data_IF_419579562308
#
_entry.id   IF_419579562308
#
_cell.length_a   1.000
_cell.length_b   1.000
_cell.length_c   1.000
_cell.angle_alpha   90.00
_cell.angle_beta   90.00
_cell.angle_gamma   90.00
#
_symmetry.space_group_name_H-M   'P 1'
#
loop_
_entity.id
_entity.type
_entity.pdbx_description
1 polymer ?
#
# COMPACT_ATOMS: atom_id res chain seq x y z
N UNK A 1 12.74 4.04 15.33
CA UNK A 1 13.31 2.98 14.72
C UNK A 1 11.87 2.48 14.44
N UNK A 2 12.09 1.61 13.32
CA UNK A 2 10.47 1.26 12.97
C UNK A 2 11.10 -0.29 12.62
N UNK A 3 10.02 -1.21 12.16
CA UNK A 3 10.14 -2.57 12.29
C UNK A 3 9.59 -3.05 11.05
N UNK A 4 9.87 -4.01 10.16
CA UNK A 4 9.39 -4.08 9.17
C UNK A 4 8.34 -5.85 9.65
N UNK A 5 7.29 -5.79 8.50
CA UNK A 5 6.13 -6.60 9.24
C UNK A 5 6.36 -8.18 8.86
N UNK A 6 7.65 -8.59 8.82
CA UNK A 6 8.24 -9.41 8.37
C UNK A 6 7.83 -10.96 7.76
N UNK A 7 7.24 -10.44 6.38
CA UNK A 7 6.12 -11.52 6.27
C UNK A 7 7.13 -13.33 6.32
N UNK A 8 8.68 -13.30 6.12
CA UNK A 8 9.46 -14.25 6.74
C UNK A 8 9.66 -14.94 7.89
N UNK A 9 9.00 -14.45 8.86
CA UNK A 9 9.10 -14.33 10.41
C UNK A 9 10.18 -13.88 11.26
N UNK A 10 11.10 -12.79 10.00
CA UNK A 10 12.30 -12.51 10.76
C UNK A 10 11.53 -10.86 10.12
N UNK A 11 11.75 -9.93 11.51
CA UNK A 11 11.75 -8.47 11.60
C UNK A 11 13.04 -7.83 11.07
N UNK A 12 12.66 -7.10 10.15
CA UNK A 12 14.15 -5.98 10.12
C UNK A 12 14.13 -5.12 10.93
N UNK A 13 14.80 -4.61 11.56
CA UNK A 13 14.78 -3.60 12.49
C UNK A 13 15.61 -2.13 11.33
N UNK A 14 14.96 -1.22 11.36
CA UNK A 14 15.55 0.18 10.09
C UNK A 14 15.46 1.32 11.30
N UNK A 15 16.66 1.96 10.48
CA UNK A 15 17.09 2.98 11.39
C UNK A 15 17.18 4.11 10.00
N UNK A 16 16.71 5.37 10.38
CA UNK A 16 16.50 6.54 9.75
C UNK A 16 17.06 8.03 10.63
N UNK A 17 17.87 8.91 10.14
CA UNK A 17 17.85 10.24 10.51
C UNK A 17 16.51 11.25 10.12
N UNK A 18 16.30 11.64 11.24
CA UNK A 18 15.36 12.28 11.24
C UNK A 18 15.17 13.25 9.94
N UNK A 19 16.37 14.02 9.58
CA UNK A 19 16.92 14.39 8.62
C UNK A 19 16.18 13.98 7.15
N UNK A 20 16.92 12.88 7.11
CA UNK A 20 17.00 12.02 6.01
C UNK A 20 15.56 11.32 5.57
N UNK A 21 14.74 10.64 6.95
CA UNK A 21 13.45 10.61 6.71
C UNK A 21 12.39 11.47 6.03
N UNK A 22 12.83 12.87 6.71
CA UNK A 22 12.16 14.17 5.92
C UNK A 22 12.46 14.31 4.30
N UNK A 23 13.77 14.68 3.86
CA UNK A 23 14.12 14.13 2.92
C UNK A 23 13.41 13.29 1.83
N UNK A 24 13.39 12.15 2.52
CA UNK A 24 13.00 10.75 1.41
C UNK A 24 11.05 11.41 0.96
N UNK A 25 10.72 11.89 1.96
CA UNK A 25 8.87 12.19 2.02
C UNK A 25 8.98 13.66 0.63
N UNK A 26 9.75 14.26 0.27
CA UNK A 26 9.52 15.18 -0.41
C UNK A 26 9.29 15.43 -1.67
N UNK A 27 10.01 14.00 -2.85
CA UNK A 27 9.28 13.79 -3.94
C UNK A 27 7.88 13.36 -3.96
N UNK A 28 7.00 12.56 -3.08
CA UNK A 28 5.90 11.94 -2.26
C UNK A 28 5.26 13.44 -2.20
N UNK A 29 5.34 14.28 -1.32
CA UNK A 29 4.33 15.24 -1.58
C UNK A 29 4.32 16.22 -2.27
N UNK A 30 5.89 16.60 -3.27
CA UNK A 30 5.39 17.25 -4.50
C UNK A 30 4.75 16.66 -5.46
N UNK A 31 4.50 14.84 -5.61
CA UNK A 31 3.13 15.06 -6.33
C UNK A 31 1.88 14.80 -6.12
N UNK A 32 1.71 14.36 -4.37
CA UNK A 32 0.42 14.76 -4.34
C UNK A 32 0.09 16.36 -4.11
N UNK A 33 0.74 16.98 -4.12
CA UNK A 33 0.67 18.75 -4.66
C UNK A 33 -0.02 18.80 -5.79
N UNK A 34 1.20 18.23 -6.60
CA UNK A 34 0.80 18.85 -8.16
C UNK A 34 -0.25 17.78 -8.96
N UNK A 35 -0.66 16.41 -8.38
CA UNK A 35 -1.63 15.50 -9.27
C UNK A 35 -2.78 16.05 -8.69
N UNK A 36 -2.89 16.14 -7.06
CA UNK A 36 -4.13 16.01 -6.11
C UNK A 36 -4.61 17.02 -5.42
N UNK A 37 -3.42 18.31 -5.53
CA UNK A 37 -3.97 19.60 -4.49
C UNK A 37 -3.96 19.04 -2.85
N UNK A 38 -3.22 17.99 -2.74
CA UNK A 38 -2.93 18.12 -1.50
C UNK A 38 -1.40 18.32 -0.34
N UNK A 39 -1.89 18.99 0.36
CA UNK A 39 -0.81 19.56 0.62
C UNK A 39 -0.34 18.87 2.45
N UNK A 40 0.95 19.41 2.84
CA UNK A 40 1.12 18.84 3.88
C UNK A 40 0.37 18.70 5.62
N UNK A 41 -0.35 19.74 5.14
CA UNK A 41 -1.60 20.38 6.42
C UNK A 41 -2.56 19.86 6.21
N UNK A 42 -3.53 19.41 5.23
CA UNK A 42 -4.75 18.56 5.03
C UNK A 42 -4.91 18.13 5.86
N UNK A 43 -6.29 17.88 6.34
CA UNK A 43 -6.42 16.78 7.34
C UNK A 43 -6.52 15.53 6.78
N UNK A 44 -6.03 14.66 7.26
CA UNK A 44 -5.96 13.46 6.86
C UNK A 44 -6.59 12.08 7.66
N UNK A 45 -7.12 10.91 7.36
CA UNK A 45 -7.14 9.79 7.85
C UNK A 45 -6.50 8.84 7.74
N UNK A 46 -6.19 7.82 8.42
CA UNK A 46 -5.11 6.90 8.39
C UNK A 46 -5.42 5.30 9.64
N UNK A 47 -5.15 4.35 9.14
CA UNK A 47 -4.74 3.35 9.59
C UNK A 47 -3.46 2.93 10.62
N UNK A 48 -3.37 2.63 11.78
CA UNK A 48 -1.65 2.23 11.92
C UNK A 48 -2.62 1.01 12.95
N UNK A 49 -1.29 0.08 12.83
CA UNK A 49 -1.32 -1.06 13.85
C UNK A 49 -0.70 -1.35 15.24
N UNK A 50 -1.14 -1.32 16.08
CA UNK A 50 -0.55 -1.22 17.27
C UNK A 50 0.62 -2.31 17.13
N UNK A 51 1.68 -2.55 17.64
CA UNK A 51 2.67 -2.90 18.21
C UNK A 51 2.49 -4.07 19.27
N UNK A 52 3.06 -5.04 19.37
CA UNK A 52 3.25 -6.25 20.61
C UNK A 52 3.52 -5.48 21.69
N UNK A 53 4.56 -4.38 21.97
CA UNK A 53 4.91 -3.86 22.90
C UNK A 53 3.94 -2.64 23.52
N UNK A 54 2.97 -2.36 22.37
CA UNK A 54 2.38 -0.94 22.54
C UNK A 54 0.84 -1.15 23.10
N UNK A 55 0.28 -0.39 23.85
CA UNK A 55 -1.33 -0.41 24.32
C UNK A 55 -1.93 0.27 23.26
N UNK A 56 -3.11 0.10 22.81
CA UNK A 56 -4.46 0.58 22.09
C UNK A 56 -4.23 2.00 23.37
N UNK A 57 -4.88 2.92 21.91
CA UNK A 57 -5.48 4.21 22.57
C UNK A 57 -6.71 4.07 23.11
N UNK A 58 -7.48 4.79 24.43
CA UNK A 58 -8.40 4.01 25.10
C UNK A 58 -9.93 3.94 23.95
N UNK A 59 -10.01 4.77 23.18
CA UNK A 59 -10.68 4.70 21.87
C UNK A 59 -10.37 3.78 20.73
N UNK A 60 -8.88 3.24 20.69
CA UNK A 60 -8.36 2.98 19.43
C UNK A 60 -8.20 3.77 18.37
N UNK A 61 -8.02 4.95 18.67
CA UNK A 61 -7.72 6.27 17.70
C UNK A 61 -6.86 7.47 18.58
N UNK A 62 -6.41 8.17 17.57
CA UNK A 62 -5.52 9.22 18.28
C UNK A 62 -5.11 10.31 17.12
N UNK A 63 -4.52 11.38 17.72
CA UNK A 63 -5.13 12.63 16.48
C UNK A 63 -3.12 12.63 16.58
N UNK A 64 -3.05 12.87 15.52
CA UNK A 64 -1.08 13.08 15.26
C UNK A 64 -1.27 14.45 14.45
N UNK A 65 -0.92 15.74 14.66
CA UNK A 65 -0.83 17.07 13.82
C UNK A 65 -2.20 16.81 13.42
N UNK A 66 -2.31 17.06 12.01
CA UNK A 66 -3.98 17.39 11.10
C UNK A 66 -4.33 16.09 11.08
N UNK A 67 -3.77 14.65 11.43
CA UNK A 67 -4.29 13.60 11.12
C UNK A 67 -5.19 13.23 12.38
N UNK A 68 -6.32 12.17 12.16
CA UNK A 68 -7.02 10.96 12.58
C UNK A 68 -6.51 9.55 12.33
N UNK A 69 -5.74 9.20 13.31
CA UNK A 69 -5.35 7.95 13.25
C UNK A 69 -6.11 6.54 13.43
N UNK A 70 -7.08 5.74 13.15
CA UNK A 70 -7.63 4.70 13.99
C UNK A 70 -6.36 3.33 14.33
N UNK A 71 -7.35 2.79 14.77
CA UNK A 71 -6.30 1.27 15.24
C UNK A 71 -7.14 0.45 14.46
N UNK A 72 -6.12 -0.23 13.65
CA UNK A 72 -6.43 -1.69 13.01
C UNK A 72 -6.92 -3.04 14.00
N UNK A 73 -6.91 -2.74 15.78
CA UNK A 73 -6.96 -3.68 15.90
C UNK A 73 -8.77 -4.27 16.39
N UNK A 74 -9.63 -5.22 16.21
CA UNK A 74 -10.95 -5.73 16.36
C UNK A 74 -11.53 -4.76 15.27
N UNK A 75 -11.82 -4.70 14.36
CA UNK A 75 -12.21 -4.40 13.05
C UNK A 75 -13.83 -4.39 13.09
N UNK A 76 -14.66 -4.96 13.78
CA UNK A 76 -16.02 -5.54 13.63
C UNK A 76 -16.89 -4.53 12.92
N UNK A 77 -17.83 -4.74 12.40
CA UNK A 77 -18.84 -3.84 11.65
C UNK A 77 -19.09 -2.45 12.32
N UNK A 78 -19.81 -2.69 13.99
CA UNK A 78 -19.76 -1.27 14.57
C UNK A 78 -19.19 -0.45 14.74
N UNK A 79 -17.74 -1.28 14.98
CA UNK A 79 -16.36 0.02 14.75
C UNK A 79 -16.84 -0.03 13.59
N UNK A 80 -16.24 0.03 12.56
CA UNK A 80 -15.93 0.69 11.07
C UNK A 80 -17.15 1.64 10.59
N UNK A 81 -18.99 1.15 10.94
CA UNK A 81 -19.47 2.27 10.96
C UNK A 81 -19.30 3.40 11.90
N UNK A 82 -18.79 3.14 13.12
CA UNK A 82 -18.59 4.48 14.02
C UNK A 82 -17.62 5.62 13.75
N UNK A 83 -16.17 4.37 13.02
CA UNK A 83 -14.55 5.19 12.58
C UNK A 83 -15.55 5.97 11.17
N UNK A 84 -16.40 5.47 10.01
CA UNK A 84 -16.77 5.96 8.94
C UNK A 84 -17.49 7.29 9.24
N UNK A 85 -18.55 7.27 10.47
CA UNK A 85 -19.21 7.94 10.95
C UNK A 85 -18.32 9.64 11.33
N UNK A 86 -17.07 9.30 12.40
CA UNK A 86 -16.09 9.72 12.91
C UNK A 86 -15.28 10.53 12.32
N UNK A 87 -14.66 9.94 10.67
CA UNK A 87 -14.52 10.56 9.77
C UNK A 87 -14.93 11.78 9.09
N UNK A 88 -16.35 10.97 8.84
CA UNK A 88 -17.46 12.53 8.16
C UNK A 88 -17.48 13.81 9.00
N UNK A 89 -17.27 13.75 10.50
CA UNK A 89 -16.78 14.88 11.15
C UNK A 89 -16.11 15.23 11.21
N UNK A 90 -14.61 14.86 11.27
CA UNK A 90 -13.68 15.11 10.73
C UNK A 90 -13.50 15.87 10.16
N UNK A 91 -14.06 15.70 8.88
CA UNK A 91 -14.07 16.41 7.34
C UNK A 91 -12.48 15.70 7.26
N UNK A 92 -11.67 14.74 6.48
CA UNK A 92 -10.45 14.55 6.12
C UNK A 92 -10.61 14.86 4.71
N UNK A 93 -10.13 15.75 3.95
CA UNK A 93 -9.04 16.30 2.59
C UNK A 93 -8.82 15.22 1.94
N UNK A 94 -7.69 13.71 2.51
CA UNK A 94 -7.37 12.47 1.87
C UNK A 94 -7.29 11.28 2.75
N UNK A 95 -7.71 10.11 2.45
CA UNK A 95 -7.47 9.22 3.11
C UNK A 95 -5.97 8.37 3.06
N UNK A 96 -5.44 7.79 3.80
CA UNK A 96 -4.17 7.26 3.37
C UNK A 96 -4.54 5.83 3.52
N UNK A 97 -4.43 4.38 3.05
CA UNK A 97 -5.61 3.29 3.06
C UNK A 97 -4.53 2.26 2.53
N UNK A 98 -4.72 0.79 3.40
CA UNK A 98 -4.17 -0.02 2.63
C UNK A 98 -5.41 -0.66 1.85
N UNK A 99 -5.65 -1.42 0.42
CA UNK A 99 -6.66 -1.69 0.13
C UNK A 99 -7.73 -2.52 0.64
N UNK A 100 -7.33 -3.57 1.62
CA UNK A 100 -8.47 -4.11 2.75
C UNK A 100 -8.98 -3.43 3.16
N UNK A 101 -8.51 -2.05 3.85
CA UNK A 101 -9.12 -1.36 4.59
C UNK A 101 -10.17 -0.50 4.22
N UNK A 102 -9.76 -0.04 2.70
CA UNK A 102 -10.73 0.64 2.34
C UNK A 102 -12.13 -0.30 1.54
N UNK A 103 -11.50 -1.50 1.31
CA UNK A 103 -12.41 -2.46 1.10
C UNK A 103 -14.12 -2.62 2.04
N UNK A 104 -13.27 -2.59 3.63
CA UNK A 104 -14.25 -2.61 4.53
C UNK A 104 -15.16 -1.37 4.45
N UNK A 105 -14.76 -0.11 4.79
CA UNK A 105 -15.15 0.99 4.62
C UNK A 105 -16.30 1.30 3.48
N UNK A 106 -15.38 0.40 2.20
CA UNK A 106 -16.67 0.40 1.39
C UNK A 106 -18.10 -0.23 1.70
N UNK A 107 -17.95 -1.49 2.30
CA UNK A 107 -18.48 -2.39 2.60
C UNK A 107 -19.37 -1.98 3.69
N UNK A 108 -19.19 -1.12 4.56
CA UNK A 108 -20.09 -0.63 5.24
C UNK A 108 -21.02 0.71 5.65
N UNK A 109 -19.80 1.25 3.95
CA UNK A 109 -21.12 2.54 3.87
C UNK A 109 -22.42 1.82 3.11
N UNK A 110 -21.70 0.98 2.29
CA UNK A 110 -23.04 0.21 1.03
C UNK A 110 -24.26 -0.24 2.13
N UNK A 111 -23.67 -1.15 3.30
CA UNK A 111 -24.51 -1.68 4.29
C UNK A 111 -25.44 -0.76 4.93
N UNK A 112 -24.40 0.64 5.40
CA UNK A 112 -25.71 1.36 6.34
C UNK A 112 -25.92 2.53 5.31
N UNK A 113 -25.82 2.24 4.07
CA UNK A 113 -26.16 4.04 3.70
C UNK A 113 -25.71 4.76 4.06
N UNK A 114 -24.28 5.24 4.32
CA UNK A 114 -23.57 6.07 5.11
C UNK A 114 -23.15 7.04 3.94
N UNK A 115 -23.58 8.54 4.29
CA UNK A 115 -23.12 9.52 3.80
C UNK A 115 -21.44 9.56 2.75
N UNK A 116 -21.82 10.30 2.19
CA UNK A 116 -20.07 10.90 1.38
C UNK A 116 -19.51 11.88 2.44
N UNK A 117 -18.12 11.62 2.59
CA UNK A 117 -17.46 12.48 3.55
C UNK A 117 -16.61 13.87 2.14
N UNK A 118 -17.60 14.57 2.57
CA UNK A 118 -18.10 16.05 1.66
C UNK A 118 -16.24 16.62 1.15
N UNK A 119 -15.92 16.51 2.23
CA UNK A 119 -14.27 16.99 1.91
C UNK A 119 -13.00 16.04 1.43
N UNK A 120 -13.56 14.93 1.18
CA UNK A 120 -12.88 13.96 1.09
C UNK A 120 -12.49 14.14 -1.12
N UNK A 121 -11.29 14.29 -1.26
CA UNK A 121 -11.08 14.95 -2.60
C UNK A 121 -10.03 14.16 -3.08
N UNK A 122 -9.61 12.71 -2.28
CA UNK A 122 -8.58 11.68 -2.50
C UNK A 122 -8.05 10.63 -2.20
N UNK A 123 -7.83 9.47 -2.33
CA UNK A 123 -7.53 8.74 -1.26
C UNK A 123 -6.18 7.97 -2.06
N UNK A 124 -5.13 7.80 -1.34
CA UNK A 124 -3.90 7.22 -1.67
C UNK A 124 -3.88 5.72 -1.07
N UNK A 125 -3.40 4.65 -1.75
CA UNK A 125 -3.25 3.28 -1.39
C UNK A 125 -1.92 2.79 -1.06
N UNK A 126 -1.76 2.19 -0.41
CA UNK A 126 -0.34 1.77 0.23
C UNK A 126 -0.19 0.17 0.97
N UNK A 127 1.01 -0.23 0.87
CA UNK A 127 1.19 -1.46 2.06
C UNK A 127 0.64 -2.64 1.17
N UNK A 128 -0.25 -2.38 0.15
CA UNK A 128 -0.88 -4.28 -0.24
C UNK A 128 -0.63 -3.74 -1.59
N UNK A 129 -1.27 -4.78 -2.57
CA UNK A 129 -1.29 -4.97 -3.50
C UNK A 129 -2.81 -4.76 -4.46
N UNK A 130 -3.12 -3.32 -5.08
CA UNK A 130 -4.31 -2.87 -5.19
C UNK A 130 -4.94 -3.43 -6.41
N UNK A 131 -5.61 -4.40 -6.67
CA UNK A 131 -6.06 -5.29 -7.95
C UNK A 131 -7.02 -4.05 -8.44
N UNK A 132 -7.55 -4.55 -9.63
CA UNK A 132 -8.25 -3.49 -10.71
C UNK A 132 -9.62 -3.39 -10.09
N UNK A 133 -10.24 -4.58 -9.70
CA UNK A 133 -11.90 -5.02 -9.46
C UNK A 133 -12.43 -3.87 -8.15
N UNK A 134 -11.09 -4.51 -7.08
CA UNK A 134 -11.24 -3.19 -6.09
C UNK A 134 -10.91 -1.73 -5.70
N UNK A 135 -9.65 -1.45 -6.80
CA UNK A 135 -9.68 0.09 -7.57
C UNK A 135 -11.30 0.25 -7.55
N UNK A 136 -11.74 -0.38 -8.55
CA UNK A 136 -12.92 0.07 -9.79
C UNK A 136 -14.06 0.50 -8.44
N UNK A 137 -14.30 -0.61 -7.62
CA UNK A 137 -15.43 -0.66 -6.54
C UNK A 137 -14.93 0.67 -5.62
N UNK A 138 -14.01 0.92 -4.90
CA UNK A 138 -13.35 1.66 -4.01
C UNK A 138 -13.71 3.17 -4.59
N UNK A 139 -13.19 3.63 -5.99
CA UNK A 139 -13.39 4.79 -7.21
C UNK A 139 -14.96 5.11 -6.90
N UNK A 140 -15.81 4.03 -6.95
CA UNK A 140 -17.11 4.41 -7.34
C UNK A 140 -17.59 4.67 -5.61
N UNK A 141 -17.45 3.71 -4.49
CA UNK A 141 -17.70 4.02 -3.49
C UNK A 141 -17.29 5.60 -2.93
N UNK A 142 -16.73 6.17 -3.16
CA UNK A 142 -16.03 7.29 -3.11
C UNK A 142 -16.06 8.22 -3.31
N UNK A 143 -16.06 8.58 -4.85
CA UNK A 143 -16.28 9.14 -5.97
C UNK A 143 -14.84 10.37 -6.30
N UNK A 144 -13.74 9.69 -5.63
CA UNK A 144 -12.90 10.88 -5.81
C UNK A 144 -11.35 9.96 -6.31
N UNK A 145 -10.18 10.52 -6.94
CA UNK A 145 -8.93 10.17 -7.10
C UNK A 145 -8.92 9.20 -6.43
N UNK A 146 -7.62 8.08 -6.80
CA UNK A 146 -7.13 7.12 -6.21
C UNK A 146 -5.72 6.87 -7.06
N UNK A 147 -4.71 6.90 -5.91
CA UNK A 147 -2.96 6.89 -6.46
C UNK A 147 -2.81 5.94 -5.30
N UNK A 148 -1.71 5.20 -6.30
CA UNK A 148 -1.09 3.63 -5.53
C UNK A 148 0.05 4.43 -4.97
N UNK A 149 0.88 3.82 -4.27
CA UNK A 149 2.08 4.32 -3.41
C UNK A 149 2.72 2.94 -3.36
N UNK A 150 3.92 2.49 -3.82
CA UNK A 150 4.59 1.54 -3.60
C UNK A 150 6.12 2.11 -2.68
N UNK A 151 6.19 1.24 -1.62
CA UNK A 151 7.12 1.88 -0.62
C UNK A 151 7.30 1.03 0.25
N UNK A 152 8.21 1.01 0.91
CA UNK A 152 8.27 -0.36 2.70
C UNK A 152 8.88 0.53 3.48
N UNK A 153 9.30 0.41 4.57
CA UNK A 153 9.88 1.00 6.03
C UNK A 153 10.90 1.04 5.28
N UNK A 154 11.68 0.45 5.18
CA UNK A 154 13.06 -0.03 4.63
C UNK A 154 13.87 1.40 3.92
N UNK A 155 12.73 1.90 2.78
CA UNK A 155 13.61 3.06 2.09
C UNK A 155 11.93 3.91 1.91
N UNK A 156 10.91 4.19 2.43
CA UNK A 156 9.78 4.94 2.08
C UNK A 156 8.97 4.70 0.45
N UNK A 157 8.98 6.12 0.08
CA UNK A 157 8.20 5.45 -0.87
C UNK A 157 9.71 5.25 -2.08
N UNK A 158 9.47 4.49 -3.35
CA UNK A 158 10.17 3.49 -4.28
C UNK A 158 9.40 3.98 -5.38
N UNK A 159 8.24 4.08 -5.56
CA UNK A 159 7.29 4.36 -6.79
C UNK A 159 5.71 5.00 -6.77
N UNK A 160 5.10 5.95 -7.18
CA UNK A 160 3.67 6.39 -6.97
C UNK A 160 2.96 6.43 -8.09
N UNK A 161 1.79 6.41 -7.74
CA UNK A 161 1.12 6.38 -9.66
C UNK A 161 0.57 7.66 -9.92
N UNK A 162 0.86 8.24 -11.35
CA UNK A 162 0.37 9.46 -11.59
C UNK A 162 -0.93 9.12 -11.95
N UNK A 163 -1.67 10.39 -12.43
CA UNK A 163 -3.44 10.49 -13.13
C UNK A 163 -3.54 9.31 -13.59
N UNK A 164 -2.44 9.42 -14.70
CA UNK A 164 -2.90 7.80 -16.04
C UNK A 164 -2.25 6.75 -15.73
N UNK A 165 -2.70 6.53 -14.51
CA UNK A 165 -2.55 5.03 -14.11
C UNK A 165 -1.37 4.34 -13.73
N UNK A 166 -0.05 5.40 -14.15
CA UNK A 166 1.65 4.60 -14.04
C UNK A 166 2.08 4.89 -12.86
N UNK A 167 2.77 3.78 -12.70
CA UNK A 167 3.33 3.58 -11.55
C UNK A 167 4.73 3.98 -11.80
N UNK A 168 5.58 5.34 -11.58
CA UNK A 168 7.00 5.75 -11.76
C UNK A 168 7.78 5.81 -10.95
N UNK A 169 8.77 5.64 -10.91
CA UNK A 169 10.14 4.89 -9.68
C UNK A 169 10.13 6.52 -9.25
N UNK A 170 10.47 6.95 -8.13
CA UNK A 170 10.77 7.69 -7.15
C UNK A 170 12.29 7.55 -7.45
N UNK A 171 12.95 8.25 -8.42
CA UNK A 171 14.63 7.74 -8.21
C UNK A 171 15.41 8.90 -7.21
N UNK A 172 14.19 9.92 -7.12
CA UNK A 172 15.36 10.71 -6.25
C UNK A 172 15.37 10.15 -4.69
N UNK A 173 14.57 8.96 -4.90
CA UNK A 173 15.17 8.39 -3.43
C UNK A 173 15.59 7.42 -3.46
N UNK A 174 15.46 6.31 -4.57
CA UNK A 174 15.60 4.98 -4.62
C UNK A 174 16.69 5.02 -5.96
N UNK A 175 17.33 3.81 -6.23
CA UNK A 175 17.54 3.57 -7.70
C UNK A 175 16.85 1.68 -8.07
N UNK A 176 16.08 1.77 -8.45
CA UNK A 176 15.77 0.14 -9.09
C UNK A 176 15.97 -0.58 -10.35
N UNK A 177 16.16 -1.73 -9.78
CA UNK A 177 16.60 -2.63 -10.62
C UNK A 177 15.99 -4.06 -10.68
N UNK A 178 15.88 -4.76 -12.00
CA UNK A 178 15.01 -5.54 -11.89
C UNK A 178 16.00 -6.87 -12.15
N UNK A 179 16.19 -7.45 -11.84
CA UNK A 179 17.09 -8.92 -11.77
C UNK A 179 16.38 -10.53 -12.06
N UNK A 180 17.50 -11.08 -12.55
CA UNK A 180 17.14 -12.34 -12.84
C UNK A 180 17.72 -13.50 -11.42
N UNK A 181 17.55 -14.63 -11.29
CA UNK A 181 17.88 -15.40 -10.58
C UNK A 181 19.52 -15.59 -10.20
N UNK A 182 20.38 -15.27 -11.41
CA UNK A 182 21.86 -15.52 -11.30
C UNK A 182 21.77 -13.93 -10.35
N UNK A 183 21.06 -12.94 -10.47
CA UNK A 183 21.41 -11.58 -9.75
C UNK A 183 21.86 -10.77 -11.36
N UNK A 184 21.94 -10.96 -12.46
CA UNK A 184 22.06 -10.35 -13.61
C UNK A 184 20.53 -9.22 -13.90
N UNK A 185 20.91 -8.02 -14.31
CA UNK A 185 19.93 -7.09 -14.38
C UNK A 185 19.33 -7.71 -15.67
N UNK A 186 17.82 -7.63 -15.74
CA UNK A 186 16.84 -7.57 -16.84
C UNK A 186 16.86 -6.56 -17.77
N UNK A 187 16.42 -6.51 -19.36
CA UNK A 187 16.02 -5.53 -20.15
C UNK A 187 15.22 -5.12 -19.47
N UNK A 188 14.49 -3.75 -19.98
CA UNK A 188 13.47 -3.51 -19.90
C UNK A 188 12.19 -4.10 -20.37
N UNK A 189 10.80 -4.13 -19.96
CA UNK A 189 9.80 -5.09 -20.23
C UNK A 189 9.43 -6.59 -19.98
N UNK A 190 11.02 -7.20 -19.23
CA UNK A 190 11.39 -8.19 -18.41
C UNK A 190 11.11 -8.58 -17.37
N UNK A 191 10.23 -9.17 -16.92
CA UNK A 191 9.45 -9.81 -15.04
C UNK A 191 11.41 -10.57 -14.76
N UNK A 192 11.31 -9.67 -13.25
CA UNK A 192 12.15 -10.36 -12.54
C UNK A 192 11.84 -10.06 -10.88
N UNK A 193 13.02 -10.46 -10.22
CA UNK A 193 12.69 -9.61 -8.65
C UNK A 193 13.12 -7.93 -9.13
N UNK A 194 12.25 -7.55 -7.50
CA UNK A 194 12.74 -6.03 -7.26
C UNK A 194 13.65 -5.94 -6.56
N UNK A 195 15.41 -5.39 -6.76
CA UNK A 195 15.87 -4.76 -6.31
C UNK A 195 16.14 -3.15 -5.73
N UNK A 196 16.54 -2.73 -4.53
CA UNK A 196 16.05 -1.16 -4.39
C UNK A 196 17.48 -1.30 -3.89
N UNK A 197 18.37 0.02 -4.49
CA UNK A 197 19.46 0.63 -3.74
C UNK A 197 19.16 2.03 -3.09
N UNK A 198 19.22 2.75 -1.73
CA UNK A 198 18.38 3.52 -0.99
C UNK A 198 19.71 5.07 -1.32
N UNK A 199 19.30 5.64 -1.61
CA UNK A 199 19.66 7.26 -1.78
C UNK A 199 19.58 8.09 -0.93
N UNK A 200 19.02 7.78 -0.49
CA UNK A 200 18.30 8.95 1.23
C UNK A 200 18.97 8.63 2.42
N UNK A 201 18.46 7.01 2.71
CA UNK A 201 19.33 6.80 4.05
C UNK A 201 20.57 6.54 4.50
N UNK A 202 21.38 7.23 5.07
CA UNK A 202 22.61 7.27 5.34
C UNK A 202 23.45 6.58 6.71
N UNK A 203 22.21 6.07 7.45
CA UNK A 203 22.20 5.51 8.80
C UNK A 203 22.44 4.34 8.35
N UNK A 204 21.66 3.17 7.57
CA UNK A 204 21.03 2.30 6.94
C UNK A 204 20.81 2.49 5.20
N UNK A 205 22.29 2.70 4.92
CA UNK A 205 22.42 2.71 3.69
C UNK A 205 22.11 0.55 2.96
N UNK A 206 20.98 0.71 2.11
CA UNK A 206 20.72 -1.00 1.52
C UNK A 206 21.08 -0.70 0.23
N UNK A 207 22.00 -1.24 -0.11
CA UNK A 207 22.42 -1.65 -1.65
C UNK A 207 21.73 -2.90 -2.27
N UNK A 208 21.53 -3.07 -3.17
CA UNK A 208 20.94 -3.73 -3.88
C UNK A 208 19.68 -4.93 -2.87
N UNK A 209 19.22 -4.15 -1.94
CA UNK A 209 17.89 -5.15 -0.99
C UNK A 209 16.89 -5.47 -1.94
N UNK A 210 16.62 -7.03 -2.13
CA UNK A 210 15.96 -7.60 -2.70
C UNK A 210 14.29 -7.50 -1.43
N UNK A 211 13.55 -6.81 -2.70
CA UNK A 211 12.06 -6.45 -2.01
C UNK A 211 11.27 -7.75 -1.74
N UNK A 212 11.66 -8.89 -1.73
CA UNK A 212 10.46 -10.16 -2.32
C UNK A 212 9.84 -9.82 -3.46
N UNK A 213 9.44 -8.57 -3.64
CA UNK A 213 8.70 -8.64 -4.74
C UNK A 213 8.73 -8.33 -6.38
N UNK A 214 8.07 -8.44 -7.39
CA UNK A 214 7.91 -9.19 -8.50
C UNK A 214 7.75 -7.92 -9.23
N UNK A 215 8.39 -8.08 -10.48
CA UNK A 215 7.83 -6.92 -11.30
C UNK A 215 8.67 -6.59 -12.72
N UNK A 216 8.45 -5.66 -13.50
CA UNK A 216 9.61 -5.10 -14.80
C UNK A 216 9.42 -3.53 -14.42
N UNK A 217 10.63 -2.85 -15.03
CA UNK A 217 10.82 -1.77 -15.48
C UNK A 217 10.24 -1.50 -16.85
N UNK A 218 9.15 -0.44 -17.35
CA UNK A 218 9.44 0.05 -18.78
C UNK A 218 9.84 1.33 -19.20
N UNK A 219 9.75 1.61 -20.00
CA UNK A 219 10.80 2.89 -20.67
C UNK A 219 9.65 4.25 -20.16
N UNK A 220 9.82 5.29 -20.16
CA UNK A 220 8.74 6.53 -19.57
C UNK A 220 8.46 6.59 -20.59
N UNK A 221 7.16 6.65 -21.38
CA UNK A 221 6.72 7.04 -22.07
C UNK A 221 5.31 8.01 -21.71
N UNK A 222 5.04 7.96 -20.43
CA UNK A 222 3.72 8.50 -20.12
C UNK A 222 3.92 10.29 -20.36
N UNK A 223 2.72 10.95 -20.51
CA UNK A 223 2.72 12.40 -21.03
C UNK A 223 2.53 13.10 -19.35
N UNK A 224 2.52 12.37 -18.25
CA UNK A 224 1.70 13.32 -16.60
C UNK A 224 2.86 14.05 -16.50
N UNK A 225 4.23 14.31 -17.15
CA UNK A 225 5.62 15.14 -16.76
C UNK A 225 6.15 14.08 -15.56
N UNK A 226 5.80 13.22 -14.68
CA UNK A 226 6.66 12.65 -14.04
C UNK A 226 8.14 12.01 -14.80
N UNK A 227 9.09 11.82 -13.82
CA UNK A 227 10.26 11.45 -14.74
C UNK A 227 10.59 10.09 -13.80
N UNK A 228 11.16 9.77 -14.09
CA UNK A 228 11.88 7.98 -13.88
C UNK A 228 10.65 6.72 -14.78
N UNK A 229 11.71 5.85 -14.55
CA UNK A 229 10.83 4.74 -15.25
C UNK A 229 9.60 4.43 -14.81
N UNK A 230 8.80 3.40 -15.37
CA UNK A 230 7.54 3.26 -14.83
C UNK A 230 7.89 1.52 -14.25
N UNK A 231 7.44 1.81 -13.35
CA UNK A 231 7.46 -0.03 -12.59
C UNK A 231 5.62 -0.62 -12.52
N UNK A 232 6.09 -1.80 -13.14
CA UNK A 232 4.69 -2.59 -13.07
C UNK A 232 5.05 -3.77 -12.04
N UNK A 233 4.33 -3.76 -11.28
CA UNK A 233 4.38 -4.84 -10.21
C UNK A 233 3.58 -5.67 -10.34
N UNK A 234 4.19 -6.87 -10.75
CA UNK A 234 3.50 -8.69 -10.93
C UNK A 234 2.62 -8.50 -9.22
N UNK A 235 1.66 -9.19 -9.60
CA UNK A 235 0.77 -10.14 -8.46
C UNK A 235 1.32 -11.39 -7.71
N UNK A 236 1.70 -11.08 -6.23
CA UNK A 236 1.87 -12.24 -5.50
C UNK A 236 3.65 -11.84 -4.91
N UNK A 237 3.57 -11.91 -3.94
CA UNK A 237 5.57 -11.91 -3.22
C UNK A 237 5.95 -13.32 -3.80
N UNK A 238 7.05 -13.67 -3.67
CA UNK A 238 7.80 -14.68 -3.65
C UNK A 238 7.55 -15.87 -3.03
N UNK A 239 6.81 -15.28 -1.67
CA UNK A 239 6.35 -16.31 -0.41
C UNK A 239 4.49 -16.44 -0.54
N UNK A 240 4.30 -15.42 -1.56
CA UNK A 240 2.61 -16.44 -1.89
C UNK A 240 2.63 -17.06 -3.31
N UNK A 241 3.96 -18.18 -3.66
CA UNK A 241 3.51 -19.08 -4.46
C UNK A 241 3.71 -20.78 -3.67
N UNK A 242 2.13 -21.33 -4.49
CA UNK A 242 1.90 -22.47 -3.84
C UNK A 242 2.81 -23.25 -4.94
N UNK A 243 3.03 -24.43 -4.22
CA UNK A 243 3.76 -25.63 -4.96
C UNK A 243 2.96 -26.50 -4.95
N UNK A 244 2.59 -26.85 -6.68
CA UNK A 244 1.87 -28.18 -6.72
C UNK A 244 2.29 -29.14 -7.27
N UNK A 245 1.77 -30.31 -6.55
CA UNK A 245 1.96 -31.75 -6.91
C UNK A 245 2.44 -31.99 -7.95
N UNK A 246 1.89 -31.44 -9.53
CA UNK A 246 2.97 -31.19 -10.54
C UNK A 246 4.34 -30.90 -10.96
N UNK A 247 4.58 -30.29 -9.82
CA UNK A 247 5.91 -29.04 -9.77
C UNK A 247 5.88 -27.69 -10.02
N UNK A 248 4.76 -27.31 -10.61
CA UNK A 248 4.46 -26.09 -11.05
C UNK A 248 4.31 -25.42 -9.90
N UNK A 249 4.47 -24.12 -9.54
CA UNK A 249 4.58 -23.19 -9.26
C UNK A 249 3.21 -22.37 -9.37
N UNK A 250 2.30 -21.68 -8.18
CA UNK A 250 1.42 -20.67 -9.27
C UNK A 250 1.09 -19.81 -7.79
N UNK A 251 0.49 -18.34 -8.11
CA UNK A 251 0.76 -17.35 -6.46
C UNK A 251 -0.51 -17.78 -6.13
N UNK A 252 -0.24 -17.82 -4.42
CA UNK A 252 -1.58 -17.64 -3.63
C UNK A 252 -2.50 -16.88 -4.16
N UNK A 253 -2.52 -15.97 -4.92
CA UNK A 253 -4.13 -15.52 -5.63
C UNK A 253 -4.94 -15.92 -5.84
N UNK A 254 -4.49 -17.28 -6.47
CA UNK A 254 -5.89 -18.37 -6.18
C UNK A 254 -7.07 -17.98 -5.27
N UNK A 255 -6.29 -18.36 -4.12
CA UNK A 255 -6.94 -18.91 -3.05
C UNK A 255 -7.45 -16.98 -2.72
N UNK A 256 -6.86 -15.89 -3.07
CA UNK A 256 -7.96 -14.79 -2.75
C UNK A 256 -9.09 -14.62 -4.09
N UNK A 257 -8.90 -15.14 -5.36
CA UNK A 257 -9.72 -14.97 -5.85
C UNK A 257 -11.14 -15.96 -5.60
N UNK A 258 -10.67 -17.43 -5.06
CA UNK A 258 -12.04 -18.32 -4.43
C UNK A 258 -11.90 -17.74 -3.28
N UNK A 259 -11.51 -16.98 -2.49
CA UNK A 259 -12.37 -16.13 -1.46
C UNK A 259 -13.38 -14.68 -2.03
N UNK A 260 -12.79 -14.51 -2.61
CA UNK A 260 -14.34 -13.33 -3.59
C UNK A 260 -14.98 -13.77 -4.09
N UNK A 261 -15.15 -15.04 -4.96
CA UNK A 261 -15.84 -15.90 -5.05
C UNK A 261 -17.04 -16.20 -4.10
N UNK A 262 -16.46 -17.00 -2.91
CA UNK A 262 -16.85 -17.46 -2.15
C UNK A 262 -17.96 -16.33 -1.30
N UNK A 263 -17.41 -14.89 -0.86
CA UNK A 263 -18.22 -14.16 -0.88
C UNK A 263 -18.82 -13.14 -1.04
N UNK A 264 -18.71 -13.06 -2.24
CA UNK A 264 -20.17 -13.15 -3.86
C UNK A 264 -21.16 -13.72 -3.29
N UNK A 265 -20.60 -15.21 -2.96
CA UNK A 265 -22.25 -16.07 -2.73
C UNK A 265 -22.41 -15.94 -1.42
N UNK A 266 -21.67 -16.06 -0.66
CA UNK A 266 -22.29 -15.54 0.88
C UNK A 266 -22.33 -14.61 1.44
N UNK A 267 -22.79 -13.21 1.01
CA UNK A 267 -22.47 -11.88 1.40
C UNK A 267 -21.60 -11.35 2.79
N UNK A 268 -20.26 -11.62 1.97
CA UNK A 268 -18.89 -11.42 2.75
C UNK A 268 -19.10 -12.47 3.86
N UNK A 269 -19.17 -13.31 3.86
CA UNK A 269 -19.26 -14.14 5.16
C UNK A 269 -17.90 -14.44 5.91
N UNK A 270 -16.77 -14.58 4.80
CA UNK A 270 -15.24 -14.81 5.24
C UNK A 270 -14.64 -13.40 5.31
N UNK A 271 -13.96 -13.08 6.87
CA UNK A 271 -13.80 -11.56 6.97
C UNK A 271 -11.85 -11.81 7.21
N UNK A 272 -11.29 -13.35 7.49
CA UNK A 272 -10.41 -12.94 7.77
C UNK A 272 -9.59 -14.48 7.21
N UNK A 273 -8.58 -15.33 6.79
CA UNK A 273 -8.08 -16.25 6.46
C UNK A 273 -6.67 -15.98 6.68
N UNK A 274 -6.39 -17.89 6.60
CA UNK A 274 -4.59 -18.04 6.36
C UNK A 274 -4.36 -19.45 5.84
N UNK A 275 -3.74 -19.19 4.96
CA UNK A 275 -3.80 -20.58 3.53
C UNK A 275 -1.79 -20.98 4.44
N UNK A 276 -1.92 -22.37 4.88
CA UNK A 276 -0.72 -23.17 5.12
C UNK A 276 -0.76 -24.32 4.26
N UNK A 277 0.05 -24.33 3.38
CA UNK A 277 0.82 -25.26 2.52
C UNK A 277 1.52 -26.07 3.27
N UNK A 278 1.20 -27.88 3.78
CA UNK A 278 2.05 -27.92 4.36
C UNK A 278 2.94 -29.17 3.31
N UNK A 279 4.10 -29.88 3.87
CA UNK A 279 4.82 -30.31 3.22
C UNK A 279 4.09 -32.03 2.72
#
# INVERSE_FOLDING_TARGET
>A
DTHTSGSTGKCLEVYWRAEDAKKSMYPLWFYRRKYYGIEPWDKKCQFYTVGQNENEDEDGKRYVRNGLDFSKANLTEERLVDIYKEMCSYGPAWLLLQPCIAELLCQVKEMHHLPKIETLCYIEMTGEMLHKNLRNRIKECFEVPIANQYGMNEMNSIAYECPNGNLHCIEQNVYVEILDENGRRRQDGIDGDIYVTTKNNKVMPLIRYRTGDRGKLLPNTCTCGMKGKVLELQEGRENDWIQMKNGERRTAYIFVRVIEIVNEITDNAIKQYQILQKE
#
